data_IF_217553501231
#
_entry.id   IF_217553501231
#
_cell.length_a   1.000
_cell.length_b   1.000
_cell.length_c   1.000
_cell.angle_alpha   90.00
_cell.angle_beta   90.00
_cell.angle_gamma   90.00
#
_symmetry.space_group_name_H-M   'P 1'
#
loop_
_entity.id
_entity.type
_entity.pdbx_description
1 polymer ?
#
# COMPACT_ATOMS: atom_id res chain seq x y z
N UNK A 1 0.45 -10.88 7.37
CA UNK A 1 -0.46 -10.30 8.12
C UNK A 1 -0.40 -9.58 9.75
N UNK A 2 -0.01 -8.64 9.92
CA UNK A 2 0.14 -8.15 11.19
C UNK A 2 -0.60 -7.35 12.14
N UNK A 3 -1.63 -7.58 12.98
CA UNK A 3 -1.92 -6.18 13.90
C UNK A 3 -1.33 -6.23 15.04
N UNK A 4 -0.99 -5.11 15.87
CA UNK A 4 -0.70 -5.11 17.05
C UNK A 4 -1.13 -3.40 17.38
N UNK A 5 -1.06 -3.79 18.83
CA UNK A 5 -1.97 -2.33 19.40
C UNK A 5 -0.76 -2.43 20.73
N UNK A 6 0.09 -1.05 20.93
CA UNK A 6 1.53 -1.06 21.77
C UNK A 6 1.38 0.39 22.45
N UNK A 7 1.01 0.62 23.88
CA UNK A 7 1.33 2.26 24.00
C UNK A 7 0.17 3.06 23.30
N UNK A 8 -0.94 2.37 22.93
CA UNK A 8 -2.42 3.16 22.75
C UNK A 8 -1.93 3.50 21.07
N UNK A 9 -1.18 2.99 20.06
CA UNK A 9 -1.07 3.46 18.90
C UNK A 9 -1.32 1.84 18.23
N UNK A 10 -2.49 1.55 17.06
CA UNK A 10 -2.63 0.76 16.51
C UNK A 10 -1.84 0.52 15.02
N UNK A 11 -0.97 -0.54 15.08
CA UNK A 11 -0.55 -0.49 13.77
C UNK A 11 -1.27 -1.70 13.16
N UNK A 12 -1.06 -1.78 11.78
CA UNK A 12 -1.33 -2.52 10.59
C UNK A 12 -0.33 -2.69 9.75
N UNK A 13 0.38 -3.92 9.08
CA UNK A 13 0.67 -4.41 7.99
C UNK A 13 0.14 -5.88 7.19
N UNK A 14 0.81 -5.92 5.80
CA UNK A 14 0.72 -6.63 5.47
C UNK A 14 1.38 -6.62 3.68
N UNK A 15 1.33 -8.08 3.44
CA UNK A 15 2.03 -8.44 2.16
C UNK A 15 1.32 -9.01 1.28
N UNK A 16 1.19 -9.08 0.11
CA UNK A 16 0.43 -10.18 -0.98
C UNK A 16 1.24 -10.24 -1.89
N UNK A 17 1.47 -11.61 -2.67
CA UNK A 17 2.60 -11.71 -4.28
C UNK A 17 1.67 -12.77 -4.67
N UNK A 18 1.10 -12.67 -5.79
CA UNK A 18 0.91 -13.18 -6.97
C UNK A 18 1.64 -13.39 -8.26
N UNK A 19 1.20 -14.20 -9.24
CA UNK A 19 1.65 -13.87 -10.31
C UNK A 19 1.15 -12.50 -11.13
N UNK A 20 0.14 -11.96 -10.96
CA UNK A 20 -0.17 -10.95 -11.65
C UNK A 20 -0.03 -9.77 -10.40
N UNK A 21 0.33 -9.60 -9.43
CA UNK A 21 0.33 -8.62 -8.47
C UNK A 21 1.45 -8.49 -7.10
N UNK A 22 1.84 -8.17 -6.91
CA UNK A 22 2.62 -7.67 -5.68
C UNK A 22 2.49 -6.61 -5.14
N UNK A 23 2.40 -6.63 -3.67
CA UNK A 23 1.58 -5.50 -2.64
C UNK A 23 2.76 -5.15 -1.62
N UNK A 24 2.09 -4.48 -0.71
CA UNK A 24 2.82 -4.26 0.76
C UNK A 24 1.90 -3.21 1.10
N UNK A 25 1.52 -2.97 2.14
CA UNK A 25 1.05 -1.91 3.21
C UNK A 25 1.56 -1.69 4.53
N UNK A 26 1.91 -1.26 5.70
CA UNK A 26 1.30 -0.16 6.63
C UNK A 26 0.39 0.80 7.10
N UNK A 27 0.47 0.66 8.18
CA UNK A 27 -0.84 1.65 8.60
C UNK A 27 -0.41 1.46 10.27
N UNK A 28 -0.64 3.29 10.48
CA UNK A 28 -0.33 3.52 11.57
C UNK A 28 -1.51 4.21 12.56
N UNK A 29 -2.38 4.22 13.18
CA UNK A 29 -3.33 5.06 14.18
C UNK A 29 -3.06 5.44 15.67
N UNK A 30 -2.32 6.66 15.87
CA UNK A 30 -2.22 7.24 17.31
C UNK A 30 -3.48 7.50 18.17
N UNK A 31 -3.35 7.72 19.63
CA UNK A 31 -4.35 8.12 20.36
C UNK A 31 -5.30 9.18 20.12
N UNK A 32 -4.33 10.51 19.39
CA UNK A 32 -4.92 11.46 19.03
C UNK A 32 -5.48 11.55 17.90
N UNK A 33 -6.15 10.28 17.09
CA UNK A 33 -6.56 10.01 15.80
C UNK A 33 -5.98 10.59 14.62
N UNK A 34 -4.58 11.16 14.71
CA UNK A 34 -3.63 11.02 13.65
C UNK A 34 -3.45 9.26 12.89
N UNK A 35 -3.57 9.31 11.86
CA UNK A 35 -2.97 7.70 11.12
C UNK A 35 -2.35 8.36 10.17
N UNK A 36 -1.45 7.54 9.44
CA UNK A 36 -1.00 7.42 8.63
C UNK A 36 -0.75 6.03 7.99
N UNK A 37 -0.91 6.16 6.46
CA UNK A 37 -0.76 4.70 5.87
C UNK A 37 0.17 4.90 4.62
N UNK A 38 0.78 3.82 4.34
CA UNK A 38 1.45 3.80 3.22
C UNK A 38 1.15 2.24 2.65
N UNK A 39 1.53 2.37 1.04
CA UNK A 39 1.17 1.53 0.44
C UNK A 39 1.80 1.09 -1.12
N UNK A 40 2.16 0.13 -1.31
CA UNK A 40 2.50 0.24 -3.03
C UNK A 40 1.81 -1.25 -3.47
N UNK A 41 2.09 -1.23 -4.42
CA UNK A 41 1.83 -2.52 -5.41
C UNK A 41 2.27 -2.35 -6.79
N UNK A 42 3.20 -3.40 -7.47
CA UNK A 42 3.83 -3.66 -8.35
C UNK A 42 3.15 -4.65 -9.46
N UNK A 43 2.64 -4.42 -10.80
CA UNK A 43 2.38 -5.66 -11.50
C UNK A 43 3.33 -6.30 -11.99
N UNK A 44 3.07 -7.99 -11.86
CA UNK A 44 3.23 -9.20 -12.67
C UNK A 44 3.27 -9.33 -13.87
N UNK A 45 3.71 -10.43 -13.83
CA UNK A 45 3.49 -10.73 -15.27
C UNK A 45 2.18 -11.20 -16.11
N UNK A 46 1.34 -11.43 -15.45
CA UNK A 46 0.05 -11.62 -15.60
C UNK A 46 -0.78 -10.61 -15.20
N UNK A 47 -0.47 -9.73 -15.19
CA UNK A 47 -1.13 -8.47 -15.12
C UNK A 47 -2.39 -7.80 -15.86
N UNK A 48 -3.36 -8.27 -15.93
CA UNK A 48 -4.46 -7.97 -17.09
C UNK A 48 -4.08 -6.75 -17.41
N UNK A 49 -4.03 -6.91 -18.73
CA UNK A 49 -3.31 -5.42 -19.46
C UNK A 49 -5.23 -4.49 -19.53
N UNK A 50 -6.11 -4.58 -19.64
CA UNK A 50 -7.01 -3.72 -19.02
C UNK A 50 -6.97 -2.39 -18.08
N UNK A 51 -6.34 -3.30 -17.11
CA UNK A 51 -5.56 -2.68 -15.60
C UNK A 51 -4.78 -1.97 -16.02
N UNK A 52 -3.78 -2.52 -17.13
CA UNK A 52 -2.02 -1.75 -17.08
C UNK A 52 -2.42 -0.52 -17.85
N UNK A 53 -3.67 -0.65 -18.74
CA UNK A 53 -4.13 0.83 -19.74
C UNK A 53 -4.21 1.86 -18.58
N UNK A 54 -5.39 2.13 -17.18
CA UNK A 54 -5.32 2.56 -16.24
C UNK A 54 -4.60 3.17 -15.31
N UNK A 55 -2.69 2.27 -15.13
CA UNK A 55 -1.67 2.50 -14.02
C UNK A 55 -1.12 4.03 -15.15
N UNK A 56 -1.71 4.61 -15.90
CA UNK A 56 -1.35 5.76 -16.90
C UNK A 56 -1.99 6.75 -16.20
N UNK A 57 -2.48 6.72 -15.98
CA UNK A 57 -3.44 7.66 -14.58
C UNK A 57 -2.95 8.02 -13.21
N UNK A 58 -1.99 6.68 -12.73
CA UNK A 58 -1.69 6.69 -12.04
C UNK A 58 0.10 7.30 -11.71
N UNK A 59 0.64 7.64 -12.85
CA UNK A 59 1.73 8.21 -12.99
C UNK A 59 3.03 7.13 -13.20
N UNK A 60 4.21 7.42 -12.93
CA UNK A 60 5.00 6.54 -13.32
C UNK A 60 5.83 5.96 -11.69
N UNK A 61 5.51 4.36 -12.27
CA UNK A 61 6.08 3.68 -10.56
C UNK A 61 7.74 4.14 -10.55
N UNK A 62 8.09 3.81 -8.98
CA UNK A 62 9.41 3.94 -8.66
C UNK A 62 10.34 3.18 -9.30
N UNK A 63 11.69 3.17 -8.88
CA UNK A 63 12.80 2.47 -9.71
C UNK A 63 12.48 0.85 -9.68
N UNK A 64 11.40 0.75 -8.44
CA UNK A 64 11.40 -0.93 -8.67
C UNK A 64 10.19 -1.42 -8.68
N UNK A 65 9.52 -0.75 -9.51
CA UNK A 65 8.32 -0.91 -10.67
C UNK A 65 7.05 -0.55 -9.86
N UNK A 66 7.28 0.26 -8.41
CA UNK A 66 6.15 0.06 -7.53
C UNK A 66 5.50 1.46 -7.55
N UNK A 67 4.01 1.61 -7.50
CA UNK A 67 3.41 2.13 -7.65
C UNK A 67 3.11 3.03 -5.99
N UNK A 68 3.36 4.03 -5.35
CA UNK A 68 3.40 4.06 -4.23
C UNK A 68 1.85 4.88 -3.90
N UNK A 69 1.46 4.52 -2.59
CA UNK A 69 -0.01 5.44 -1.80
C UNK A 69 0.91 6.25 -0.79
N UNK A 70 1.32 7.25 -0.49
CA UNK A 70 1.30 7.38 1.20
C UNK A 70 -0.07 8.42 1.57
N UNK A 71 -0.52 8.28 2.62
CA UNK A 71 -2.17 9.17 3.15
C UNK A 71 -1.69 9.17 4.58
N UNK A 72 -1.79 10.85 4.84
CA UNK A 72 -1.41 10.62 6.41
C UNK A 72 -3.00 11.72 6.71
N UNK A 73 -3.27 11.58 7.55
CA UNK A 73 -4.75 12.29 7.69
C UNK A 73 -5.14 12.44 9.85
N UNK A 74 -6.44 12.72 10.10
CA UNK A 74 -6.92 12.72 11.26
C UNK A 74 -8.58 12.27 11.08
N UNK A 75 -9.15 11.58 11.50
CA UNK A 75 -10.06 11.20 11.17
C UNK A 75 -10.82 12.02 12.51
#
# INVERSE_FOLDING_TARGET
ADLKCQDSVLTASGEQTSTQVSSAFSAEMMPNQRYSTKAWFKPGADFPSSMGEQLKWLGQPNAQGQYEFDYKGRF
#
